data_IF_607293081607
#
_entry.id   IF_607293081607
#
_cell.length_a   1.000
_cell.length_b   1.000
_cell.length_c   1.000
_cell.angle_alpha   90.00
_cell.angle_beta   90.00
_cell.angle_gamma   90.00
#
_symmetry.space_group_name_H-M   'P 1'
#
loop_
_entity.id
_entity.type
_entity.pdbx_description
1 polymer ?
#
# COMPACT_ATOMS: atom_id res chain seq x y z
N UNK A 1 15.28 68.39 0.15
CA UNK A 1 13.77 68.58 -0.03
C UNK A 1 13.73 67.19 -0.68
N UNK A 2 13.29 66.56 -0.44
CA UNK A 2 12.95 64.86 -1.34
C UNK A 2 11.59 65.12 -1.42
N UNK A 3 11.31 65.23 -2.64
CA UNK A 3 9.24 64.62 -3.14
C UNK A 3 9.58 63.09 -3.32
N UNK A 4 7.89 63.22 -2.29
CA UNK A 4 7.50 61.76 -2.88
C UNK A 4 6.83 62.08 -3.59
N UNK A 5 6.69 61.57 -4.73
CA UNK A 5 5.31 60.51 -5.97
C UNK A 5 4.91 59.64 -5.24
N UNK A 6 3.62 59.98 -4.70
CA UNK A 6 2.80 59.13 -4.54
C UNK A 6 1.63 59.07 -5.57
N UNK A 7 1.99 57.88 -6.68
CA UNK A 7 0.91 57.40 -7.88
C UNK A 7 0.56 56.08 -6.62
N UNK A 8 -0.69 56.52 -6.29
CA UNK A 8 -1.30 55.22 -5.12
C UNK A 8 -2.63 55.21 -6.54
N UNK A 9 -2.29 54.40 -7.18
CA UNK A 9 -3.49 53.79 -7.90
C UNK A 9 -3.83 52.73 -7.10
N UNK A 10 -5.28 53.55 -6.93
CA UNK A 10 -5.89 51.94 -5.68
C UNK A 10 -7.12 51.06 -6.98
N UNK A 11 -6.96 50.00 -6.59
CA UNK A 11 -7.92 49.11 -7.12
C UNK A 11 -9.39 48.90 -7.09
N UNK A 12 -10.07 49.21 -8.23
CA UNK A 12 -11.98 49.28 -8.53
C UNK A 12 -12.70 48.20 -7.88
N UNK A 13 -13.05 48.65 -7.30
CA UNK A 13 -14.31 47.54 -6.70
C UNK A 13 -14.49 46.75 -7.87
N UNK A 14 -15.23 47.57 -9.23
CA UNK A 14 -15.29 46.04 -10.65
C UNK A 14 -14.17 45.07 -10.55
N UNK A 15 -13.19 45.15 -10.27
CA UNK A 15 -11.79 44.81 -10.67
C UNK A 15 -11.82 43.63 -9.41
N UNK A 16 -12.54 43.80 -7.91
CA UNK A 16 -12.45 43.10 -6.89
C UNK A 16 -13.67 41.84 -7.31
N UNK A 17 -15.04 42.63 -7.64
CA UNK A 17 -15.83 41.63 -7.86
C UNK A 17 -15.76 40.70 -9.20
N UNK A 18 -14.93 41.55 -10.07
CA UNK A 18 -14.78 40.29 -11.27
C UNK A 18 -14.14 39.25 -10.97
N UNK A 19 -13.14 39.63 -9.75
CA UNK A 19 -12.10 38.90 -9.21
C UNK A 19 -12.77 37.36 -8.55
N UNK A 20 -13.29 37.77 -8.01
CA UNK A 20 -14.50 37.11 -7.06
C UNK A 20 -14.97 36.17 -7.88
N UNK A 21 -15.68 36.19 -8.94
CA UNK A 21 -16.63 35.68 -9.61
C UNK A 21 -15.88 34.74 -10.47
N UNK A 22 -14.39 34.47 -11.10
CA UNK A 22 -13.63 34.03 -11.53
C UNK A 22 -13.27 32.98 -10.76
N UNK A 23 -13.01 32.97 -9.43
CA UNK A 23 -12.25 31.98 -7.95
C UNK A 23 -13.50 31.30 -8.20
N UNK A 24 -14.76 31.52 -7.83
CA UNK A 24 -15.88 31.04 -7.59
C UNK A 24 -16.40 29.92 -8.69
N UNK A 25 -16.07 30.50 -9.77
CA UNK A 25 -16.44 29.59 -11.53
C UNK A 25 -15.12 28.53 -11.07
N UNK A 26 -13.74 28.80 -11.06
CA UNK A 26 -12.73 27.79 -11.14
C UNK A 26 -12.50 27.08 -9.84
N UNK A 27 -12.99 27.37 -8.59
CA UNK A 27 -13.00 26.47 -7.29
C UNK A 27 -14.37 25.19 -7.40
N UNK A 28 -15.60 25.35 -8.67
CA UNK A 28 -16.51 24.20 -8.44
C UNK A 28 -15.84 23.27 -9.62
N UNK A 29 -14.56 23.26 -10.43
CA UNK A 29 -14.54 22.51 -11.36
C UNK A 29 -13.16 21.37 -10.73
N UNK A 30 -13.02 21.62 -9.56
CA UNK A 30 -11.29 21.23 -9.21
C UNK A 30 -11.61 19.95 -8.25
N UNK A 31 -12.89 19.28 -7.55
CA UNK A 31 -13.38 18.76 -6.77
C UNK A 31 -13.31 17.01 -7.13
N UNK A 32 -13.36 16.73 -8.25
CA UNK A 32 -13.79 15.06 -8.37
C UNK A 32 -12.33 14.57 -8.98
N UNK A 33 -11.41 15.23 -9.46
CA UNK A 33 -10.26 14.51 -9.67
C UNK A 33 -8.93 13.59 -8.85
N UNK A 34 -9.41 14.09 -7.55
CA UNK A 34 -8.60 13.99 -6.39
C UNK A 34 -8.44 12.22 -5.60
N UNK A 35 -9.94 11.86 -6.02
CA UNK A 35 -9.91 10.52 -5.31
C UNK A 35 -9.26 9.23 -6.14
N UNK A 36 -9.37 9.46 -7.48
CA UNK A 36 -8.94 8.55 -8.63
C UNK A 36 -6.98 8.38 -8.42
N UNK A 37 -6.52 9.60 -8.44
CA UNK A 37 -5.24 9.54 -8.16
C UNK A 37 -4.73 9.22 -6.56
N UNK A 38 -5.66 9.21 -5.55
CA UNK A 38 -5.24 8.55 -4.55
C UNK A 38 -5.45 7.13 -4.45
N UNK A 39 -6.10 6.70 -5.14
CA UNK A 39 -6.55 5.33 -5.45
C UNK A 39 -5.22 4.83 -5.95
N UNK A 40 -4.90 5.31 -7.38
CA UNK A 40 -3.73 4.59 -7.78
C UNK A 40 -2.47 4.53 -6.71
N UNK A 41 -2.30 5.47 -6.11
CA UNK A 41 -1.02 5.79 -5.20
C UNK A 41 -1.49 4.95 -4.44
N UNK A 42 -2.33 4.30 -3.74
CA UNK A 42 -2.42 3.52 -3.15
C UNK A 42 -2.50 1.79 -3.42
N UNK A 43 -2.99 2.26 -4.73
CA UNK A 43 -2.67 0.85 -5.10
C UNK A 43 -1.11 0.28 -5.75
N UNK A 44 -0.26 0.95 -5.96
CA UNK A 44 0.64 0.89 -6.50
C UNK A 44 2.11 0.92 -5.40
N UNK A 45 1.54 1.23 -4.08
CA UNK A 45 2.19 0.94 -2.66
C UNK A 45 1.41 -0.56 -2.51
N UNK A 46 0.47 -0.76 -2.62
CA UNK A 46 0.46 -2.56 -2.34
C UNK A 46 0.95 -3.44 -2.99
N UNK A 47 0.98 -3.25 -4.65
CA UNK A 47 1.48 -3.51 -5.19
C UNK A 47 3.24 -3.91 -4.96
N UNK A 48 4.27 -2.28 -4.65
CA UNK A 48 5.48 -2.89 -4.06
C UNK A 48 5.53 -3.53 -2.57
N UNK A 49 4.53 -3.16 -1.98
CA UNK A 49 4.54 -4.09 -0.45
C UNK A 49 4.40 -5.52 -0.85
N UNK A 50 3.80 -6.17 -1.64
CA UNK A 50 3.45 -7.55 -1.83
C UNK A 50 4.45 -7.97 -2.71
N UNK A 51 5.28 -6.95 -3.25
CA UNK A 51 6.60 -7.62 -3.98
C UNK A 51 8.05 -7.44 -3.22
N UNK A 52 7.89 -6.66 -2.27
CA UNK A 52 9.15 -6.43 -1.17
C UNK A 52 8.30 -7.83 -0.25
N UNK A 53 7.36 -8.47 0.33
CA UNK A 53 7.14 -9.31 0.64
C UNK A 53 7.54 -10.69 -0.01
N UNK A 54 7.21 -11.19 -1.22
CA UNK A 54 7.06 -12.12 -1.95
C UNK A 54 8.85 -12.03 -2.22
N UNK A 55 9.71 -10.85 -2.14
CA UNK A 55 11.12 -11.22 -1.99
C UNK A 55 12.05 -11.79 -0.84
N UNK A 56 11.22 -11.22 0.30
CA UNK A 56 11.80 -11.28 1.48
C UNK A 56 11.71 -12.85 1.67
N UNK A 57 9.89 -13.13 1.16
CA UNK A 57 9.69 -15.24 1.82
C UNK A 57 10.29 -16.36 0.80
N UNK A 58 10.74 -15.84 -0.32
CA UNK A 58 11.59 -16.50 -0.86
C UNK A 58 13.25 -16.34 -0.91
N UNK A 59 13.61 -15.23 -0.49
CA UNK A 59 15.37 -15.21 0.63
C UNK A 59 14.64 -15.99 1.39
N UNK A 60 13.48 -16.23 2.50
CA UNK A 60 13.56 -17.16 3.67
C UNK A 60 13.45 -18.30 3.38
N UNK A 61 12.69 -18.72 2.05
CA UNK A 61 12.91 -20.06 1.28
C UNK A 61 14.19 -20.79 0.95
N UNK A 62 14.71 -19.74 0.37
CA UNK A 62 16.36 -20.09 0.01
C UNK A 62 17.10 -20.27 1.18
N UNK A 63 17.22 -20.26 2.29
CA UNK A 63 18.40 -20.55 3.40
C UNK A 63 17.30 -21.56 4.02
N UNK A 64 15.89 -21.82 4.23
CA UNK A 64 15.68 -22.73 5.27
C UNK A 64 14.76 -23.82 4.69
N UNK A 65 14.53 -24.12 3.02
CA UNK A 65 14.27 -25.23 2.29
C UNK A 65 12.46 -25.19 2.75
N UNK A 66 11.98 -24.14 3.77
CA UNK A 66 10.38 -24.63 3.51
C UNK A 66 10.07 -22.75 3.62
N UNK A 67 8.62 -22.59 3.69
CA UNK A 67 7.90 -21.25 3.56
C UNK A 67 7.52 -21.58 5.03
N UNK A 68 7.71 -19.51 5.19
CA UNK A 68 6.92 -19.37 6.85
C UNK A 68 5.55 -19.60 6.87
N UNK A 69 5.15 -20.37 7.73
CA UNK A 69 3.35 -20.12 8.44
C UNK A 69 3.15 -19.24 8.47
N UNK A 70 1.69 -18.84 7.95
CA UNK A 70 1.17 -17.65 8.32
C UNK A 70 1.50 -17.46 9.95
N UNK A 71 1.38 -18.05 10.98
CA UNK A 71 1.63 -18.00 12.07
C UNK A 71 2.76 -17.19 12.51
N UNK A 72 3.50 -17.65 11.89
CA UNK A 72 5.00 -17.39 12.01
C UNK A 72 5.19 -15.90 10.98
N UNK A 73 4.59 -15.46 10.09
CA UNK A 73 4.67 -14.37 9.70
C UNK A 73 4.01 -12.93 9.84
N UNK A 74 3.12 -13.74 11.15
CA UNK A 74 2.08 -12.75 11.72
C UNK A 74 2.40 -12.47 13.02
N UNK A 75 4.05 -13.29 13.77
CA UNK A 75 4.79 -12.53 14.68
C UNK A 75 5.87 -11.63 14.54
N UNK A 76 5.90 -10.31 15.06
CA UNK A 76 6.92 -9.28 14.91
C UNK A 76 8.08 -9.74 15.22
N UNK A 77 8.27 -10.42 16.03
CA UNK A 77 9.67 -10.86 16.72
C UNK A 77 10.21 -12.06 15.85
N UNK A 78 9.56 -12.98 15.49
CA UNK A 78 9.52 -13.65 14.25
C UNK A 78 10.58 -13.16 13.10
N UNK A 79 9.64 -11.77 12.23
CA UNK A 79 9.80 -11.46 11.30
C UNK A 79 10.81 -10.85 11.50
N UNK A 80 11.38 -10.15 12.43
CA UNK A 80 12.69 -9.40 13.13
C UNK A 80 14.02 -10.57 12.80
N UNK A 81 13.60 -11.38 13.26
CA UNK A 81 14.54 -12.02 13.09
C UNK A 81 15.07 -12.71 12.00
N UNK A 82 13.44 -12.95 10.73
CA UNK A 82 14.11 -14.18 9.75
C UNK A 82 14.17 -13.28 8.59
N UNK A 83 13.29 -11.99 8.59
CA UNK A 83 13.07 -11.30 7.25
C UNK A 83 13.51 -9.76 7.88
N UNK A 84 14.63 -9.57 7.68
CA UNK A 84 15.42 -8.51 8.50
C UNK A 84 14.62 -6.94 7.13
N UNK A 85 14.45 -7.52 6.07
CA UNK A 85 14.50 -6.94 5.37
C UNK A 85 13.05 -5.49 4.85
N UNK A 86 12.19 -5.71 5.89
CA UNK A 86 11.23 -5.09 6.36
C UNK A 86 11.00 -5.02 7.16
N UNK A 87 10.22 -4.11 7.21
CA UNK A 87 9.68 -3.29 8.82
C UNK A 87 8.02 -3.25 9.00
N UNK A 88 7.55 -3.55 10.02
CA UNK A 88 6.68 -3.39 9.97
C UNK A 88 4.92 -3.00 9.69
N UNK A 89 5.39 -1.51 8.90
CA UNK A 89 4.75 -1.33 8.13
C UNK A 89 4.32 -1.54 6.64
N UNK A 90 5.58 -2.25 6.11
CA UNK A 90 5.82 -2.93 5.02
C UNK A 90 4.52 -4.41 5.13
N UNK A 91 4.27 -5.12 6.23
CA UNK A 91 2.73 -5.91 5.74
C UNK A 91 1.48 -5.57 6.09
N UNK A 92 0.99 -4.09 6.00
CA UNK A 92 0.23 -3.28 6.32
C UNK A 92 -0.30 -2.95 5.12
N UNK A 93 -1.63 -2.72 4.60
CA UNK A 93 -2.45 -2.05 3.32
C UNK A 93 -2.13 -0.60 3.97
N UNK A 94 -2.38 0.23 3.17
CA UNK A 94 -2.48 1.49 3.18
C UNK A 94 -3.40 1.88 3.76
N UNK A 95 -4.57 1.34 3.47
CA UNK A 95 -5.79 1.63 4.22
C UNK A 95 -6.27 0.47 5.79
N UNK A 96 -5.14 -0.31 5.98
CA UNK A 96 -4.94 -0.81 6.67
C UNK A 96 -5.07 -0.48 8.47
N UNK A 97 -5.63 -1.35 9.12
CA UNK A 97 -5.26 -0.80 10.88
C UNK A 97 -4.51 -1.81 11.41
N UNK A 98 -4.00 -2.97 10.92
CA UNK A 98 -2.63 -4.01 11.34
C UNK A 98 -1.87 -4.29 10.57
N UNK A 99 -0.67 -4.76 11.05
CA UNK A 99 0.50 -5.54 10.31
C UNK A 99 0.22 -7.17 9.92
N UNK A 100 -1.03 -7.39 10.41
CA UNK A 100 -1.57 -9.35 10.40
C UNK A 100 -1.66 -9.54 8.73
N UNK A 101 -1.54 -10.24 8.07
CA UNK A 101 -1.57 -10.59 7.07
C UNK A 101 -3.06 -11.91 7.56
N UNK A 102 -4.01 -12.39 6.65
CA UNK A 102 -5.23 -13.52 6.56
C UNK A 102 -4.67 -14.54 5.77
N UNK A 103 -5.60 -15.19 6.17
CA UNK A 103 -5.34 -17.07 5.14
C UNK A 103 -6.11 -16.61 3.88
N UNK A 104 -7.16 -16.02 3.47
CA UNK A 104 -8.00 -15.71 2.56
C UNK A 104 -7.97 -14.21 2.84
N UNK A 105 -8.02 -13.62 1.15
CA UNK A 105 -8.18 -12.58 0.49
C UNK A 105 -9.18 -11.54 1.42
N UNK A 106 -9.00 -10.45 2.34
CA UNK A 106 -10.23 -9.39 2.51
C UNK A 106 -9.31 -8.00 2.05
N UNK A 107 -10.80 -7.41 2.06
CA UNK A 107 -10.52 -5.85 1.89
C UNK A 107 -9.34 -5.03 2.84
N UNK A 108 -9.02 -4.37 2.55
CA UNK A 108 -7.84 -3.53 2.70
C UNK A 108 -6.61 -4.42 3.94
N UNK A 109 -6.17 -5.35 3.41
CA UNK A 109 -5.43 -6.79 4.17
C UNK A 109 -4.71 -7.51 3.23
N UNK A 110 -3.56 -7.66 3.65
CA UNK A 110 -2.77 -8.18 3.16
C UNK A 110 -2.96 -10.30 3.11
N UNK A 111 -3.14 -10.81 2.13
CA UNK A 111 -3.62 -12.21 2.64
C UNK A 111 -3.01 -13.29 2.04
N UNK A 112 -2.03 -14.18 3.38
CA UNK A 112 -0.94 -15.48 2.50
C UNK A 112 -1.64 -16.41 3.30
N UNK A 113 -1.67 -17.59 1.96
CA UNK A 113 -1.89 -18.43 2.28
C UNK A 113 -0.71 -19.40 2.08
N UNK A 114 -0.37 -20.75 2.84
CA UNK A 114 0.31 -21.57 3.00
C UNK A 114 0.05 -22.91 2.69
N UNK A 115 0.59 -23.86 2.23
CA UNK A 115 0.45 -25.08 2.04
C UNK A 115 1.77 -26.60 1.48
N UNK A 116 1.14 -27.29 2.04
CA UNK A 116 2.37 -28.39 1.33
C UNK A 116 2.02 -28.49 0.16
N UNK A 117 3.12 -29.23 -0.76
CA UNK A 117 3.01 -29.26 -1.99
C UNK A 117 2.02 -30.71 -2.65
N UNK A 118 1.13 -31.46 -1.81
CA UNK A 118 0.28 -31.78 -1.90
C UNK A 118 -0.95 -31.13 -1.92
N UNK A 119 -1.03 -29.56 -1.72
CA UNK A 119 -1.77 -28.73 -1.62
C UNK A 119 -2.62 -28.68 -0.51
N UNK A 120 -2.16 -29.68 0.72
CA UNK A 120 -3.14 -29.75 2.04
C UNK A 120 -2.32 -28.57 2.70
N UNK A 121 -2.93 -28.42 4.14
CA UNK A 121 -2.57 -27.49 5.37
C UNK A 121 -0.95 -28.37 5.73
N UNK A 122 -0.31 -27.09 6.17
CA UNK A 122 1.15 -27.37 6.64
C UNK A 122 1.45 -26.68 7.86
N UNK A 123 2.49 -27.18 8.44
CA UNK A 123 2.95 -26.41 9.92
C UNK A 123 4.40 -26.14 10.17
N UNK A 124 5.31 -26.66 9.65
CA UNK A 124 6.86 -26.63 9.59
C UNK A 124 7.19 -27.65 10.81
N UNK A 125 5.98 -28.31 11.29
CA UNK A 125 6.81 -29.29 12.28
C UNK A 125 6.72 -30.65 11.95
N UNK A 126 5.28 -31.07 11.55
CA UNK A 126 4.54 -32.08 10.90
C UNK A 126 5.03 -32.34 9.28
N UNK A 127 4.40 -31.37 8.60
CA UNK A 127 4.48 -31.26 7.41
C UNK A 127 5.14 -29.56 6.81
N UNK A 128 6.06 -29.92 5.75
CA UNK A 128 7.06 -28.43 5.37
C UNK A 128 6.14 -27.93 4.40
N UNK A 129 6.01 -26.00 4.40
CA UNK A 129 5.15 -25.44 3.93
C UNK A 129 6.02 -25.30 2.55
N UNK A 130 5.61 -25.61 1.35
CA UNK A 130 5.96 -25.51 -0.01
C UNK A 130 5.81 -24.61 -1.09
N UNK A 131 4.45 -24.57 -0.89
CA UNK A 131 3.80 -23.68 -1.81
C UNK A 131 2.98 -22.33 -1.09
N UNK A 132 2.77 -21.27 -1.47
CA UNK A 132 1.86 -19.89 -1.04
C UNK A 132 1.26 -19.34 -2.38
N UNK A 133 0.27 -19.00 -1.69
CA UNK A 133 -0.55 -17.71 -2.46
C UNK A 133 -0.57 -15.64 -1.51
N UNK A 134 0.39 -15.28 -2.27
CA UNK A 134 0.08 -13.91 -1.95
C UNK A 134 -0.78 -13.24 -2.47
N UNK A 135 -1.92 -12.21 -1.75
CA UNK A 135 -2.55 -11.74 -2.76
C UNK A 135 -2.73 -9.99 -2.04
N UNK A 136 -2.90 -9.13 -2.32
CA UNK A 136 -3.03 -7.73 -2.42
C UNK A 136 -4.74 -7.49 -2.70
N UNK A 137 -5.62 -7.04 -2.23
CA UNK A 137 -6.83 -6.97 -2.83
C UNK A 137 -6.84 -5.02 -3.76
N UNK A 138 -6.85 -4.75 -4.56
CA UNK A 138 -6.74 -3.33 -5.14
C UNK A 138 -7.77 -2.96 -5.08
N UNK A 139 -7.92 -1.34 -4.86
CA UNK A 139 -9.50 -0.68 -5.22
C UNK A 139 -9.60 -0.57 -7.15
N UNK A 140 -10.72 -0.81 -7.48
CA UNK A 140 -11.34 -1.20 -8.56
C UNK A 140 -10.96 -1.58 -9.61
N UNK A 141 -10.04 -2.86 -8.90
CA UNK A 141 -8.99 -3.30 -10.18
C UNK A 141 -9.22 -5.16 -9.61
N UNK A 142 -8.63 -5.43 -10.28
CA UNK A 142 -8.26 -6.88 -10.21
C UNK A 142 -7.01 -7.47 -8.88
N UNK A 143 -7.37 -8.23 -8.05
CA UNK A 143 -6.19 -8.52 -7.23
C UNK A 143 -5.02 -8.79 -7.74
N UNK A 144 -3.79 -8.16 -6.70
CA UNK A 144 -2.45 -8.50 -7.09
C UNK A 144 -2.25 -9.72 -6.74
N UNK A 145 -1.88 -10.96 -7.35
CA UNK A 145 -1.74 -11.98 -6.78
C UNK A 145 -0.10 -12.52 -6.92
N UNK A 146 0.73 -13.34 -5.98
CA UNK A 146 2.19 -13.82 -6.06
C UNK A 146 1.82 -14.81 -5.73
N UNK A 147 2.29 -16.06 -6.47
CA UNK A 147 2.98 -17.41 -6.10
C UNK A 147 4.34 -17.68 -6.06
N UNK A 148 4.29 -18.71 -5.13
CA UNK A 148 5.71 -18.93 -5.45
C UNK A 148 6.51 -19.72 -6.52
N UNK A 149 7.53 -19.15 -6.66
CA UNK A 149 8.59 -18.69 -7.80
C UNK A 149 9.05 -20.46 -8.76
N UNK A 150 8.72 -21.50 -7.96
CA UNK A 150 8.93 -22.87 -8.49
C UNK A 150 7.79 -24.07 -8.21
#
# INVERSE_FOLDING_TARGET
MIKRNNNQAGFTIIELLIFIIIITILGLLIISSFSDFRQKERNQSRQKDIKALQVAIEGYYAQNGNYPTLDELNDPQWRTKNLKALEDDDYKDPQGTNSKLTANPENKIYSYNVKADDNTDCDNKTKDCQKYTLTGTLEEADPFIKNNVY
#
